data_IF_221667741532
#
_entry.id   IF_221667741532
#
_cell.length_a   1.000
_cell.length_b   1.000
_cell.length_c   1.000
_cell.angle_alpha   90.00
_cell.angle_beta   90.00
_cell.angle_gamma   90.00
#
_symmetry.space_group_name_H-M   'P 1'
#
loop_
_entity.id
_entity.type
_entity.pdbx_description
1 polymer ?
#
# COMPACT_ATOMS: atom_id res chain seq x y z
N UNK A 1 -4.70 -0.67 4.10
CA UNK A 1 -4.98 -2.42 4.75
C UNK A 1 -6.07 -3.43 3.76
N UNK A 2 -7.28 -2.44 3.35
CA UNK A 2 -8.47 -2.94 3.28
C UNK A 2 -8.00 -3.97 1.89
N UNK A 3 -7.46 -3.35 1.22
CA UNK A 3 -7.03 -3.14 -0.48
C UNK A 3 -6.05 -4.89 -0.11
N UNK A 4 -5.13 -4.80 0.87
CA UNK A 4 -4.28 -5.61 0.93
C UNK A 4 -4.67 -7.19 1.45
N UNK A 5 -5.79 -6.60 2.23
CA UNK A 5 -6.71 -7.90 2.97
C UNK A 5 -7.51 -8.64 1.95
N UNK A 6 -7.70 -7.97 0.90
CA UNK A 6 -9.10 -8.63 -0.06
C UNK A 6 -8.19 -9.25 -1.64
N UNK A 7 -6.80 -8.80 -1.36
CA UNK A 7 -5.76 -9.20 -2.83
C UNK A 7 -5.14 -10.56 -1.69
N UNK A 8 -5.06 -10.22 -0.60
CA UNK A 8 -4.11 -11.53 0.06
C UNK A 8 -5.48 -12.93 -0.07
N UNK A 9 -6.57 -12.65 0.06
CA UNK A 9 -7.89 -13.10 0.18
C UNK A 9 -8.15 -13.80 -1.38
N UNK A 10 -7.64 -12.85 -1.85
CA UNK A 10 -8.21 -13.95 -3.52
C UNK A 10 -7.20 -14.63 -4.17
N UNK A 11 -5.51 -14.68 -3.27
CA UNK A 11 -5.12 -15.18 -3.46
C UNK A 11 -5.20 -17.05 -2.64
N UNK A 12 -5.15 -16.82 -1.04
CA UNK A 12 -4.78 -18.04 -0.39
C UNK A 12 -5.98 -17.54 0.51
N UNK A 13 -7.41 -17.37 -0.15
CA UNK A 13 -8.61 -17.57 0.82
C UNK A 13 -9.37 -16.68 2.12
N UNK A 14 -9.54 -16.92 3.09
CA UNK A 14 -9.92 -16.97 4.14
C UNK A 14 -8.76 -16.54 4.91
N UNK A 15 -8.07 -17.39 5.02
CA UNK A 15 -6.59 -17.09 5.89
C UNK A 15 -5.83 -15.97 5.57
N UNK A 16 -5.58 -15.99 4.32
CA UNK A 16 -4.74 -14.39 3.74
C UNK A 16 -5.44 -13.57 4.44
N UNK A 17 -6.89 -13.27 4.61
CA UNK A 17 -7.55 -11.77 5.06
C UNK A 17 -6.62 -11.82 6.13
N UNK A 18 -6.34 -11.97 7.08
CA UNK A 18 -5.58 -11.08 8.64
C UNK A 18 -4.72 -11.14 8.33
N UNK A 19 -3.46 -11.59 7.44
CA UNK A 19 -2.22 -11.65 7.13
C UNK A 19 -2.31 -10.50 5.97
N UNK A 20 -3.05 -9.97 5.31
CA UNK A 20 -3.09 -9.28 4.29
C UNK A 20 -3.48 -8.04 4.72
N UNK A 21 -4.63 -7.77 5.61
CA UNK A 21 -4.97 -6.74 6.94
C UNK A 21 -3.65 -5.70 7.48
N UNK A 22 -2.75 -7.00 8.39
CA UNK A 22 -1.89 -6.97 8.83
C UNK A 22 -0.68 -6.21 7.82
N UNK A 23 -0.24 -7.18 6.96
CA UNK A 23 0.49 -6.14 5.98
C UNK A 23 0.71 -4.46 5.45
N UNK A 24 -0.40 -4.57 4.86
CA UNK A 24 -1.27 -3.56 4.94
C UNK A 24 -1.38 -1.79 5.98
N UNK A 25 -1.34 -2.79 7.18
CA UNK A 25 -1.07 -1.77 8.10
C UNK A 25 0.09 -1.19 8.13
N UNK A 26 1.19 -2.11 8.21
CA UNK A 26 2.70 -1.50 8.39
C UNK A 26 3.04 -1.06 6.79
N UNK A 27 2.61 -1.38 5.96
CA UNK A 27 2.58 -0.31 4.84
C UNK A 27 2.39 1.00 5.08
N UNK A 28 1.11 1.10 5.47
CA UNK A 28 0.66 2.44 5.79
C UNK A 28 1.40 3.32 6.31
N UNK A 29 1.93 2.71 8.06
CA UNK A 29 2.61 3.05 8.89
C UNK A 29 4.31 3.14 8.41
N UNK A 30 4.35 3.01 7.07
CA UNK A 30 5.86 2.75 7.30
C UNK A 30 7.17 2.13 8.04
N UNK A 31 6.60 1.24 8.57
CA UNK A 31 7.60 0.42 9.76
C UNK A 31 8.25 -0.12 9.25
N UNK A 32 9.61 0.21 9.87
CA UNK A 32 10.93 -0.43 9.20
C UNK A 32 11.86 -0.90 10.37
N UNK A 33 13.02 -1.86 9.84
CA UNK A 33 13.90 -2.16 10.87
C UNK A 33 14.35 -1.27 11.39
N UNK A 34 14.84 -0.27 10.85
CA UNK A 34 15.44 1.24 11.74
C UNK A 34 14.68 1.62 12.58
N UNK A 35 13.62 2.08 12.04
CA UNK A 35 12.43 2.21 13.19
C UNK A 35 12.15 1.72 14.68
N UNK A 36 12.19 0.34 13.94
CA UNK A 36 11.85 -0.69 15.06
C UNK A 36 13.01 -0.55 16.23
N UNK A 37 14.18 -0.53 15.51
CA UNK A 37 15.71 -0.33 16.72
C UNK A 37 15.60 0.53 17.27
N UNK A 38 14.89 2.24 16.63
CA UNK A 38 15.18 3.07 17.36
C UNK A 38 13.87 2.91 18.84
N UNK A 39 13.19 2.32 18.21
CA UNK A 39 11.86 2.33 19.09
C UNK A 39 10.71 3.27 18.74
N UNK A 40 10.83 3.39 17.62
CA UNK A 40 9.90 4.17 16.52
C UNK A 40 8.53 3.14 15.86
N UNK A 41 7.54 2.82 15.71
CA UNK A 41 6.91 2.11 15.17
C UNK A 41 6.01 2.70 13.61
N UNK A 42 6.04 4.11 13.25
CA UNK A 42 5.95 5.23 12.11
C UNK A 42 6.84 5.26 11.63
N UNK A 43 7.23 5.36 10.51
CA UNK A 43 8.58 5.92 9.43
C UNK A 43 7.29 6.52 8.03
N UNK A 44 8.06 6.47 6.82
CA UNK A 44 7.76 6.79 5.97
C UNK A 44 6.70 6.05 5.18
N UNK A 45 5.26 6.51 4.94
CA UNK A 45 4.55 5.49 4.45
C UNK A 45 4.81 5.36 3.26
N UNK A 46 4.85 4.19 2.66
CA UNK A 46 5.04 3.42 1.26
C UNK A 46 3.85 3.10 0.47
N UNK A 47 2.63 4.01 1.45
CA UNK A 47 1.30 4.73 0.32
C UNK A 47 0.74 3.58 0.02
N UNK A 48 -0.67 3.91 -1.24
CA UNK A 48 -1.33 2.71 -1.66
C UNK A 48 -0.26 1.37 -2.78
N UNK A 49 1.30 1.73 -3.16
CA UNK A 49 2.23 0.57 -3.56
C UNK A 49 2.77 -0.38 -2.89
N UNK A 50 2.77 -0.29 -1.80
CA UNK A 50 3.59 -0.93 -0.67
C UNK A 50 2.09 -1.59 0.51
N UNK A 51 0.80 -0.76 0.40
CA UNK A 51 -0.45 -1.50 0.31
C UNK A 51 -0.67 -3.06 -0.59
N UNK A 52 -0.60 -2.40 -1.96
CA UNK A 52 -0.80 -3.33 -2.83
C UNK A 52 0.34 -4.73 -3.02
N UNK A 53 2.00 -4.12 -2.40
CA UNK A 53 2.58 -5.43 -2.87
C UNK A 53 2.44 -6.31 -0.94
N UNK A 54 1.46 -5.54 -0.33
CA UNK A 54 1.93 -6.25 0.99
C UNK A 54 0.36 -7.44 0.83
N UNK A 55 -0.30 -6.93 0.24
CA UNK A 55 -1.71 -7.89 -0.24
C UNK A 55 -0.63 -9.26 -1.45
N UNK A 56 -0.05 -8.97 -1.77
CA UNK A 56 0.70 -9.80 -2.90
C UNK A 56 1.70 -10.88 -1.93
N UNK A 57 2.18 -10.19 -1.31
CA UNK A 57 3.22 -11.05 -0.19
C UNK A 57 2.48 -11.89 0.46
N UNK A 58 1.61 -11.04 1.45
CA UNK A 58 0.78 -12.37 2.12
C UNK A 58 -0.35 -13.14 1.41
N UNK A 59 -0.43 -13.45 0.14
CA UNK A 59 -1.38 -13.92 -0.25
C UNK A 59 -0.54 -15.36 -0.65
N UNK A 60 0.95 -15.12 -1.27
CA UNK A 60 1.75 -15.76 -1.36
C UNK A 60 2.19 -17.03 -0.31
N UNK A 61 2.42 -15.99 0.89
CA UNK A 61 3.10 -16.53 2.41
C UNK A 61 1.80 -17.54 2.93
N UNK A 62 1.04 -16.73 2.40
CA UNK A 62 -0.58 -18.00 3.54
C UNK A 62 -0.40 -19.12 2.58
N UNK A 63 0.21 -18.85 1.39
CA UNK A 63 -0.41 -20.41 0.15
C UNK A 63 0.99 -21.10 0.69
N UNK A 64 2.22 -20.48 0.71
CA UNK A 64 3.33 -21.42 1.13
C UNK A 64 3.01 -22.00 2.29
N UNK A 65 2.94 -21.06 3.54
CA UNK A 65 2.12 -22.09 4.83
C UNK A 65 1.76 -23.16 4.78
N UNK A 66 0.07 -23.07 3.95
CA UNK A 66 -0.63 -24.26 3.37
C UNK A 66 0.37 -25.54 2.68
N UNK A 67 1.21 -25.13 1.89
CA UNK A 67 1.62 -26.26 1.16
C UNK A 67 2.91 -27.05 2.42
N UNK A 68 3.64 -26.65 3.21
CA UNK A 68 4.22 -26.93 4.28
C UNK A 68 3.55 -27.60 5.34
N UNK A 69 2.73 -26.88 5.81
CA UNK A 69 1.59 -27.68 6.45
C UNK A 69 0.82 -28.60 5.93
N UNK A 70 0.98 -29.22 4.97
CA UNK A 70 -0.12 -30.23 4.69
C UNK A 70 0.61 -31.22 4.90
N UNK A 71 1.77 -31.23 5.25
CA UNK A 71 2.48 -32.48 5.60
C UNK A 71 2.54 -32.88 7.66
N UNK A 72 2.18 -32.00 8.04
CA UNK A 72 1.45 -32.30 9.94
C UNK A 72 0.59 -33.24 9.75
N UNK A 73 0.36 -33.81 10.72
CA UNK A 73 -0.67 -34.78 11.02
C UNK A 73 -1.84 -34.48 11.15
N UNK A 74 -2.38 -35.32 10.92
CA UNK A 74 -4.37 -34.92 11.09
C UNK A 74 -4.76 -34.84 12.51
N UNK A 75 -4.12 -34.73 13.11
CA UNK A 75 -4.46 -34.33 14.47
C UNK A 75 -4.16 -32.77 15.10
N UNK A 76 -3.78 -32.18 13.78
CA UNK A 76 -3.07 -30.40 14.02
C UNK A 76 -4.17 -29.92 12.83
N UNK A 77 -4.64 -30.70 12.38
CA UNK A 77 -5.83 -29.25 11.42
C UNK A 77 -6.52 -28.57 11.54
N UNK A 78 -6.97 -28.77 12.66
CA UNK A 78 -7.67 -27.59 13.75
C UNK A 78 -7.11 -25.98 14.08
N UNK A 79 -5.59 -26.53 14.63
CA UNK A 79 -4.58 -25.73 14.76
C UNK A 79 -4.09 -24.95 13.80
N UNK A 80 -4.13 -25.19 12.57
CA UNK A 80 -3.35 -24.63 11.11
C UNK A 80 -4.52 -23.59 11.00
N UNK A 81 -5.38 -23.01 10.65
CA UNK A 81 -6.17 -22.00 10.00
C UNK A 81 -6.26 -21.19 11.37
N UNK A 82 -6.49 -21.41 12.65
CA UNK A 82 -6.32 -20.78 13.88
C UNK A 82 -5.36 -19.92 14.07
N UNK A 83 -4.18 -20.49 14.34
CA UNK A 83 -3.17 -20.24 15.00
C UNK A 83 -2.04 -20.09 13.43
N UNK A 84 -1.25 -21.46 13.02
CA UNK A 84 -0.46 -21.11 12.71
C UNK A 84 -0.27 -19.69 11.15
N UNK A 85 -1.11 -20.03 9.95
CA UNK A 85 -1.74 -19.23 9.34
C UNK A 85 -1.76 -17.59 9.47
N UNK A 86 -2.18 -17.41 10.40
CA UNK A 86 -2.69 -15.84 11.07
C UNK A 86 -1.62 -15.62 11.74
N UNK A 87 -0.64 -16.25 12.75
CA UNK A 87 0.75 -15.94 13.27
C UNK A 87 1.85 -15.88 12.06
N UNK A 88 2.45 -17.20 11.62
CA UNK A 88 3.32 -17.31 11.33
C UNK A 88 3.12 -16.44 9.77
N UNK A 89 2.24 -16.13 8.94
CA UNK A 89 1.67 -15.13 8.08
C UNK A 89 2.08 -13.74 8.68
N UNK A 90 1.41 -13.30 9.67
CA UNK A 90 1.72 -11.92 10.19
C UNK A 90 3.09 -11.69 10.22
N UNK A 91 3.56 -13.16 11.18
CA UNK A 91 5.21 -12.43 11.54
C UNK A 91 6.08 -12.68 10.02
N UNK A 92 6.14 -13.36 9.41
CA UNK A 92 6.63 -13.32 7.83
C UNK A 92 6.24 -12.07 7.13
N UNK A 93 5.27 -11.78 7.01
CA UNK A 93 4.92 -10.69 5.70
C UNK A 93 5.42 -9.35 7.14
N UNK A 94 5.26 -9.40 8.19
CA UNK A 94 5.85 -8.08 9.11
C UNK A 94 7.57 -8.16 8.64
N UNK A 95 8.17 -9.16 8.83
CA UNK A 95 9.60 -8.95 8.38
C UNK A 95 9.92 -9.04 7.11
N UNK A 96 9.11 -9.29 6.11
CA UNK A 96 9.32 -8.73 4.71
C UNK A 96 9.26 -7.69 4.47
N UNK A 97 7.89 -7.28 4.78
CA UNK A 97 7.31 -5.64 4.86
C UNK A 97 8.56 -4.61 5.38
N UNK A 98 9.11 -4.57 6.49
CA UNK A 98 10.13 -3.94 7.21
C UNK A 98 10.94 -4.00 6.13
N UNK A 99 11.34 -4.70 5.44
CA UNK A 99 12.34 -4.54 4.58
C UNK A 99 12.17 -4.06 3.08
N UNK A 100 10.72 -3.76 2.70
CA UNK A 100 10.04 -3.64 1.16
C UNK A 100 10.08 -2.39 1.51
N UNK A 101 9.56 -1.72 3.17
CA UNK A 101 8.74 -0.12 3.19
C UNK A 101 9.56 1.29 2.58
N UNK A 102 11.05 1.08 3.49
CA UNK A 102 11.65 1.99 3.20
C UNK A 102 12.03 2.22 1.28
N UNK A 103 11.94 1.03 0.80
CA UNK A 103 12.35 1.48 -0.86
C UNK A 103 10.89 1.96 -1.40
N UNK A 104 9.55 1.64 -1.02
CA UNK A 104 8.31 2.04 -1.09
C UNK A 104 7.93 3.36 -0.62
N UNK A 105 8.24 3.41 0.70
CA UNK A 105 8.41 4.97 0.99
C UNK A 105 9.22 6.01 0.78
N UNK A 106 10.41 6.08 -0.24
CA UNK A 106 11.80 6.38 -1.15
C UNK A 106 10.94 6.61 -2.38
N UNK A 107 10.05 5.58 -3.17
CA UNK A 107 9.51 5.97 -4.24
C UNK A 107 8.57 7.15 -3.77
N UNK A 108 7.18 6.78 -3.01
CA UNK A 108 6.35 8.01 -2.81
C UNK A 108 6.70 9.11 -2.10
N UNK A 109 8.27 9.17 -1.70
CA UNK A 109 8.61 10.23 -1.19
C UNK A 109 9.28 11.33 -2.71
N UNK A 110 10.25 10.47 -3.25
CA UNK A 110 10.36 11.18 -4.73
C UNK A 110 9.86 11.35 -5.55
N UNK A 111 8.21 10.74 -6.00
CA UNK A 111 6.82 11.60 -6.52
C UNK A 111 6.31 12.46 -6.18
N UNK A 112 6.29 12.30 -4.88
CA UNK A 112 5.37 13.70 -4.01
C UNK A 112 6.39 14.64 -3.99
N UNK A 113 7.79 14.97 -3.57
CA UNK A 113 8.82 15.83 -4.53
C UNK A 113 8.70 16.12 -5.75
N UNK A 114 8.49 15.23 -6.73
CA UNK A 114 8.62 15.99 -8.03
C UNK A 114 7.29 16.32 -8.58
N UNK A 115 6.22 16.28 -7.69
CA UNK A 115 4.96 16.96 -8.09
C UNK A 115 5.15 18.49 -7.13
N UNK A 116 5.73 18.56 -5.84
CA UNK A 116 5.75 19.62 -5.49
C UNK A 116 6.75 20.67 -6.19
N UNK A 117 7.97 20.18 -7.02
CA UNK A 117 8.99 20.54 -7.19
C UNK A 117 8.40 21.49 -8.47
N UNK A 118 7.24 20.99 -9.02
CA UNK A 118 6.39 21.07 -10.14
C UNK A 118 5.87 22.53 -10.66
N UNK A 119 5.23 22.65 -8.87
CA UNK A 119 4.29 23.59 -8.21
C UNK A 119 4.83 25.33 -8.24
N UNK A 120 6.06 25.56 -8.62
CA UNK A 120 6.33 26.64 -8.83
C UNK A 120 6.55 26.96 -10.15
N UNK A 121 6.77 26.35 -11.08
CA UNK A 121 7.65 26.60 -12.71
C UNK A 121 6.03 26.96 -13.28
N UNK A 122 4.99 25.99 -13.47
CA UNK A 122 3.50 26.40 -14.13
C UNK A 122 2.27 25.32 -14.08
N UNK A 123 1.58 26.20 -13.18
CA UNK A 123 0.12 25.66 -12.66
C UNK A 123 -0.28 25.10 -14.12
N UNK A 124 -0.71 26.05 -15.19
CA UNK A 124 -0.93 24.64 -16.05
C UNK A 124 -0.38 22.93 -16.21
N UNK A 125 1.04 23.11 -16.37
CA UNK A 125 1.91 21.83 -16.51
C UNK A 125 1.42 21.06 -15.59
N UNK A 126 1.26 21.44 -14.53
CA UNK A 126 1.10 20.47 -13.38
C UNK A 126 0.00 20.20 -12.97
N UNK A 127 -1.18 21.17 -13.77
CA UNK A 127 -3.03 20.65 -13.62
C UNK A 127 -3.06 19.70 -14.55
N UNK A 128 -2.37 19.51 -15.78
CA UNK A 128 -2.16 18.34 -16.45
C UNK A 128 -1.90 17.36 -16.59
N UNK A 129 -0.83 17.42 -15.79
CA UNK A 129 0.22 16.57 -15.15
C UNK A 129 -0.87 15.31 -14.22
N UNK A 130 -1.42 16.15 -13.07
CA UNK A 130 -2.18 15.65 -11.99
C UNK A 130 -3.40 14.86 -12.73
N UNK A 131 -4.05 15.70 -13.52
CA UNK A 131 -5.36 15.31 -14.28
C UNK A 131 -5.05 14.48 -15.15
N UNK A 132 -3.99 14.00 -15.62
CA UNK A 132 -3.54 13.36 -16.59
C UNK A 132 -3.53 11.92 -15.83
N UNK A 133 -2.42 11.82 -14.52
CA UNK A 133 -2.67 10.92 -13.80
C UNK A 133 -3.76 10.67 -13.33
N UNK A 134 -4.82 11.05 -12.53
CA UNK A 134 -6.00 10.77 -12.20
C UNK A 134 -6.70 10.01 -13.49
N UNK A 135 -6.34 10.34 -14.90
CA UNK A 135 -6.96 9.75 -16.31
C UNK A 135 -6.67 8.35 -15.92
N UNK A 136 -5.06 8.17 -16.35
CA UNK A 136 -4.50 7.19 -16.97
C UNK A 136 -5.01 5.61 -15.99
N UNK A 137 -4.86 5.91 -15.04
CA UNK A 137 -4.59 4.92 -14.16
C UNK A 137 -6.01 4.85 -12.88
N UNK A 138 -7.19 4.64 -13.18
CA UNK A 138 -8.24 4.44 -12.44
C UNK A 138 -8.37 4.25 -11.08
N UNK A 139 -8.57 4.21 -10.31
CA UNK A 139 -7.84 3.76 -9.24
C UNK A 139 -7.00 2.76 -8.54
N UNK A 140 -5.52 2.84 -9.63
CA UNK A 140 -4.58 2.62 -9.44
C UNK A 140 -3.81 3.64 -8.45
N UNK A 141 -2.25 3.47 -8.36
CA UNK A 141 -0.90 3.94 -8.03
C UNK A 141 -0.85 5.34 -8.09
N UNK A 142 -0.98 5.42 -9.66
CA UNK A 142 -1.03 7.10 -9.93
C UNK A 142 -2.01 8.14 -9.66
N UNK A 143 -3.17 7.20 -9.75
CA UNK A 143 -4.33 8.24 -9.45
C UNK A 143 -4.47 8.85 -7.58
N UNK A 144 -3.89 7.62 -7.13
CA UNK A 144 -4.07 7.96 -5.43
C UNK A 144 -2.66 8.42 -5.07
N UNK A 145 -1.78 8.73 -5.40
CA UNK A 145 -0.90 9.88 -5.55
C UNK A 145 -1.02 11.41 -5.69
N UNK A 146 -1.85 11.26 -7.01
CA UNK A 146 -2.41 12.80 -7.35
C UNK A 146 -3.35 13.40 -6.60
N UNK A 147 -4.57 11.80 -5.99
CA UNK A 147 -5.36 12.35 -5.31
C UNK A 147 -4.39 13.22 -3.64
N UNK A 148 -3.55 11.90 -3.16
CA UNK A 148 -2.99 12.90 -1.92
C UNK A 148 -2.14 13.68 -2.01
N UNK A 149 -1.51 13.86 -2.88
CA UNK A 149 -1.10 15.59 -3.29
C UNK A 149 -2.06 16.53 -3.56
N UNK A 150 -2.97 16.29 -4.73
CA UNK A 150 -4.72 17.22 -4.42
C UNK A 150 -5.04 17.77 -2.69
N UNK A 151 -5.21 16.53 -2.03
CA UNK A 151 -5.03 16.77 -0.74
C UNK A 151 -4.31 17.59 0.69
N UNK A 152 -3.50 17.21 -0.07
CA UNK A 152 -1.86 18.02 0.74
C UNK A 152 -1.97 19.24 0.79
N UNK A 153 -2.46 19.78 -1.01
CA UNK A 153 -2.32 20.93 -1.46
C UNK A 153 -3.56 22.25 -1.08
N UNK A 154 -4.44 20.89 -0.64
CA UNK A 154 -5.82 21.78 -0.53
C UNK A 154 -6.13 22.05 1.22
N UNK A 155 -4.95 21.28 2.27
CA UNK A 155 -4.57 21.12 3.41
C UNK A 155 -3.52 22.61 3.38
N UNK A 156 -2.82 23.16 2.24
CA UNK A 156 -2.36 24.74 2.51
C UNK A 156 -2.75 25.60 1.82
N UNK A 157 -4.25 25.36 1.35
CA UNK A 157 -5.33 26.82 0.67
C UNK A 157 -5.27 26.42 -0.51
N UNK A 158 -4.09 25.75 -1.79
CA UNK A 158 -3.87 25.50 -2.85
C UNK A 158 -5.00 24.72 -3.37
N UNK A 159 -6.05 25.12 -4.19
CA UNK A 159 -7.38 24.21 -4.54
C UNK A 159 -7.21 24.27 -5.73
N UNK A 160 -6.27 25.19 -6.38
CA UNK A 160 -6.16 24.29 -8.23
C UNK A 160 -5.74 23.23 -8.23
N UNK A 161 -4.91 23.07 -7.74
CA UNK A 161 -4.38 21.66 -7.75
C UNK A 161 -5.25 20.38 -7.71
N UNK A 162 -6.04 20.51 -7.13
CA UNK A 162 -7.34 19.51 -6.18
C UNK A 162 -8.37 19.79 -7.03
N UNK A 163 -8.66 20.99 -7.88
CA UNK A 163 -9.67 21.28 -8.73
C UNK A 163 -9.40 20.52 -10.43
N UNK A 164 -8.17 20.68 -10.50
CA UNK A 164 -7.34 19.75 -11.18
C UNK A 164 -7.72 18.02 -11.48
N UNK A 165 -7.05 18.03 -10.06
CA UNK A 165 -7.49 16.48 -9.95
C UNK A 165 -8.99 15.87 -10.03
N UNK A 166 -9.71 16.28 -9.45
CA UNK A 166 -10.84 16.78 -9.69
C UNK A 166 -11.66 16.44 -10.99
N UNK A 167 -11.10 17.32 -11.99
CA UNK A 167 -11.66 17.17 -13.47
C UNK A 167 -10.88 16.39 -14.60
N UNK A 168 -9.61 15.72 -13.91
CA UNK A 168 -9.19 14.82 -14.32
C UNK A 168 -9.89 12.86 -14.36
N UNK A 169 -10.05 13.35 -13.02
CA UNK A 169 -10.73 11.77 -12.79
C UNK A 169 -12.15 11.90 -13.34
N UNK A 170 -13.28 13.51 -13.84
CA UNK A 170 -13.99 13.03 -14.78
C UNK A 170 -14.25 12.56 -16.03
N UNK A 171 -13.09 12.88 -16.78
CA UNK A 171 -12.39 12.63 -18.34
C UNK A 171 -12.89 11.39 -18.57
N UNK A 172 -12.06 10.22 -18.09
CA UNK A 172 -12.81 8.86 -18.77
C UNK A 172 -13.94 8.30 -19.03
N UNK A 173 -14.87 8.66 -17.93
CA UNK A 173 -16.53 8.21 -18.48
C UNK A 173 -17.20 9.01 -19.42
N UNK A 174 -16.47 9.89 -19.93
CA UNK A 174 -17.06 10.25 -21.24
C UNK A 174 -16.66 10.10 -22.57
#
# INVERSE_FOLDING_TARGET
PILAGFIAMSIADRPGLAVGFAGGVLAMNGTNFAGIAAGETTGISGGFLAALLAGFVAGYVVEFLKKITEKLPASLNGIRPMLIYPLGGILIVGVVMCGINPIMGMINTAMTNWLNAMGGTSKVLLGAIVAGMMSIDMGGPFNKAAYVFGTAALASGNYEVMAAVMVGGMVPPI
#
